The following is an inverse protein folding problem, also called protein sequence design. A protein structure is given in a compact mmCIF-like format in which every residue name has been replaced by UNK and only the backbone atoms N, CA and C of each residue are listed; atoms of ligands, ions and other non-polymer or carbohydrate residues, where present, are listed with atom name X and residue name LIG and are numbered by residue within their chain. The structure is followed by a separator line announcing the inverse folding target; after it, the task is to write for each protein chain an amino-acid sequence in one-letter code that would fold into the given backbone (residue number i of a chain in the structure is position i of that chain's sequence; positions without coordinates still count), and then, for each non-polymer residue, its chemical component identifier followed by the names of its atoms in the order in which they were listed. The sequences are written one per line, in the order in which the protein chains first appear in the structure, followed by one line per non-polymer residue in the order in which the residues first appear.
data_IF_886327225515
#
_entry.id   IF_886327225515
#
_cell.length_a   1.000
_cell.length_b   1.000
_cell.length_c   1.000
_cell.angle_alpha   90.00
_cell.angle_beta   90.00
_cell.angle_gamma   90.00
#
_symmetry.space_group_name_H-M   'P 1'
#
loop_
_entity.id
_entity.type
_entity.pdbx_description
1 polymer ?
#
# COMPACT_ATOMS: atom_id res chain seq x y z
N UNK A 1 23.83 1.58 12.19
CA UNK A 1 23.35 3.09 11.31
C UNK A 1 22.79 2.16 9.77
N UNK A 2 21.48 2.21 9.60
CA UNK A 2 20.86 1.97 8.18
C UNK A 2 21.21 2.79 7.24
N UNK A 3 21.41 3.02 6.07
CA UNK A 3 21.16 4.09 5.26
C UNK A 3 19.78 4.23 4.74
N UNK A 4 19.73 5.81 4.55
CA UNK A 4 18.03 6.11 4.50
C UNK A 4 18.03 5.77 2.99
N UNK A 5 17.88 5.18 2.08
CA UNK A 5 17.22 5.14 1.10
C UNK A 5 15.93 4.80 0.46
N UNK A 6 15.56 5.26 -0.57
CA UNK A 6 14.51 4.91 -1.69
C UNK A 6 14.83 4.02 -2.38
N UNK A 7 16.01 3.70 -3.14
CA UNK A 7 16.50 2.17 -3.51
C UNK A 7 16.08 1.20 -2.37
N UNK A 8 15.68 -0.08 -3.40
CA UNK A 8 15.05 -1.49 -2.67
C UNK A 8 16.34 -1.89 -2.02
N UNK A 9 16.14 -2.49 -0.78
CA UNK A 9 16.89 -3.08 0.21
C UNK A 9 15.96 -3.95 1.23
N UNK A 10 15.79 -4.54 1.03
CA UNK A 10 15.76 -5.55 2.36
C UNK A 10 15.31 -5.81 3.43
N UNK A 11 16.53 -5.88 4.02
CA UNK A 11 17.11 -5.05 5.26
C UNK A 11 16.34 -4.15 5.72
N UNK A 12 16.25 -2.80 5.47
CA UNK A 12 15.59 -1.83 5.48
C UNK A 12 13.74 -1.88 5.72
N UNK A 13 13.46 -2.88 4.82
CA UNK A 13 12.43 -3.31 4.88
C UNK A 13 11.87 -4.01 5.98
N UNK A 14 12.66 -4.68 6.30
CA UNK A 14 12.36 -5.95 7.23
C UNK A 14 12.79 -5.15 8.92
N UNK A 15 13.23 -4.14 9.04
CA UNK A 15 13.76 -3.25 10.30
C UNK A 15 12.75 -2.63 9.99
N UNK A 16 12.27 -1.95 9.22
CA UNK A 16 10.62 -0.68 9.33
C UNK A 16 9.68 -1.90 9.70
N UNK A 17 9.07 -2.68 8.93
CA UNK A 17 8.32 -3.76 9.58
C UNK A 17 8.57 -3.96 10.99
N UNK A 18 9.31 -4.20 11.30
CA UNK A 18 9.55 -5.35 12.74
C UNK A 18 9.19 -3.72 13.82
N UNK A 19 10.09 -2.69 13.29
CA UNK A 19 9.13 -1.44 14.32
C UNK A 19 7.48 -1.05 14.00
N UNK A 20 7.08 -0.79 13.33
CA UNK A 20 5.32 -1.65 12.87
C UNK A 20 4.72 -2.01 13.82
N UNK A 21 5.52 -3.42 13.49
CA UNK A 21 5.00 -4.62 14.67
C UNK A 21 5.01 -4.39 15.61
N UNK A 22 6.14 -3.97 16.28
CA UNK A 22 6.43 -3.79 17.47
C UNK A 22 5.53 -2.99 18.45
N UNK A 23 5.58 -1.76 17.11
CA UNK A 23 3.97 -0.71 18.35
C UNK A 23 2.75 -1.05 17.84
N UNK A 24 2.50 -1.80 16.77
CA UNK A 24 1.17 -2.69 16.92
C UNK A 24 0.64 -3.96 17.96
N UNK A 25 2.15 -4.61 18.40
CA UNK A 25 1.52 -5.44 19.22
C UNK A 25 1.67 -4.90 20.94
N UNK A 26 2.53 -3.57 21.10
CA UNK A 26 2.53 -3.02 22.61
C UNK A 26 1.18 -2.28 22.33
N UNK A 27 0.51 -1.60 21.13
CA UNK A 27 -1.08 -1.00 21.07
C UNK A 27 -1.81 -2.43 21.75
N UNK A 28 -2.01 -3.18 21.17
CA UNK A 28 -2.99 -4.39 21.46
C UNK A 28 -2.92 -4.51 22.79
N UNK A 29 -1.52 -4.62 23.35
CA UNK A 29 -1.41 -4.96 24.74
C UNK A 29 -1.77 -4.11 25.64
N UNK A 30 -1.63 -2.89 25.32
CA UNK A 30 -2.45 -1.56 26.43
C UNK A 30 -4.17 -1.37 26.17
N UNK A 31 -4.59 -1.57 24.65
CA UNK A 31 -5.54 -1.60 24.47
C UNK A 31 -6.67 -2.57 25.31
N UNK A 32 -6.63 -4.09 25.20
CA UNK A 32 -7.31 -4.99 25.38
C UNK A 32 -7.10 -5.36 27.34
N UNK A 33 -5.69 -4.24 27.71
CA UNK A 33 -5.77 -4.23 29.01
C UNK A 33 -6.85 -2.62 29.67
N UNK A 34 -7.03 -1.86 28.44
CA UNK A 34 -7.79 -0.25 29.26
C UNK A 34 -9.11 -0.97 28.93
N UNK A 35 -9.61 -2.29 28.31
CA UNK A 35 -10.90 -2.20 28.14
C UNK A 35 -11.19 -3.94 28.73
N UNK A 36 -10.27 -4.08 29.67
CA UNK A 36 -10.52 -5.39 30.18
C UNK A 36 -10.93 -6.90 29.66
N UNK A 37 -10.42 -6.95 28.61
CA UNK A 37 -10.32 -8.41 27.59
C UNK A 37 -9.45 -9.13 27.68
N UNK A 38 -8.52 -8.93 28.83
CA UNK A 38 -7.40 -10.19 29.02
C UNK A 38 -7.66 -11.40 29.37
N UNK A 39 -8.56 -11.64 29.08
CA UNK A 39 -9.20 -13.31 29.39
C UNK A 39 -9.77 -13.62 27.74
N UNK A 40 -9.93 -12.62 26.85
CA UNK A 40 -10.65 -12.95 26.05
C UNK A 40 -9.65 -13.90 24.74
N UNK A 41 -10.10 -14.53 23.78
CA UNK A 41 -9.83 -15.77 22.63
C UNK A 41 -8.58 -14.73 22.14
N UNK A 42 -9.00 -13.50 21.64
CA UNK A 42 -8.08 -12.72 20.90
C UNK A 42 -7.03 -12.09 21.76
N UNK A 43 -7.30 -11.95 23.04
CA UNK A 43 -5.56 -11.67 23.28
C UNK A 43 -5.10 -12.78 23.53
N UNK A 44 -5.46 -14.04 23.50
CA UNK A 44 -4.59 -15.56 23.64
C UNK A 44 -4.22 -15.86 22.00
N UNK A 45 -4.78 -15.30 21.05
CA UNK A 45 -4.62 -15.02 19.59
C UNK A 45 -2.99 -13.97 19.61
N UNK A 46 -3.65 -12.65 20.32
CA UNK A 46 -2.34 -11.42 20.20
C UNK A 46 -1.08 -12.35 20.61
N UNK A 47 -0.96 -12.82 22.05
CA UNK A 47 -0.18 -13.33 22.55
C UNK A 47 1.07 -14.74 22.09
N UNK A 48 0.09 -15.31 21.08
CA UNK A 48 0.51 -15.85 20.21
C UNK A 48 1.85 -15.25 19.03
N UNK A 49 1.37 -14.30 18.43
CA UNK A 49 1.58 -13.40 17.90
C UNK A 49 2.42 -12.33 17.88
N UNK A 50 2.51 -12.17 19.21
CA UNK A 50 3.42 -10.90 19.48
C UNK A 50 5.25 -10.45 19.13
N UNK A 51 5.41 -12.18 18.59
CA UNK A 51 6.87 -12.13 18.27
C UNK A 51 7.19 -11.93 16.81
N UNK A 52 6.13 -12.39 16.14
CA UNK A 52 6.19 -12.41 14.94
C UNK A 52 6.47 -11.02 14.30
N UNK A 53 8.22 -10.97 13.67
CA UNK A 53 8.37 -9.65 13.18
C UNK A 53 8.07 -8.95 12.47
N UNK A 54 6.52 -9.19 11.45
CA UNK A 54 5.91 -8.91 10.46
C UNK A 54 4.48 -9.29 10.85
N UNK A 55 3.71 -8.10 11.19
CA UNK A 55 2.64 -8.51 11.63
C UNK A 55 1.23 -8.76 10.07
N UNK A 56 0.67 -9.47 10.11
CA UNK A 56 -0.18 -9.74 9.30
C UNK A 56 -1.17 -9.11 8.48
N UNK A 57 -1.62 -8.38 7.63
CA UNK A 57 -2.55 -7.80 7.25
C UNK A 57 -3.96 -7.12 8.42
N UNK A 58 -4.30 -8.61 8.39
CA UNK A 58 -5.39 -9.07 9.47
C UNK A 58 -5.37 -8.38 10.62
N UNK A 59 -3.81 -7.96 11.56
CA UNK A 59 -3.96 -7.28 13.14
C UNK A 59 -3.26 -5.96 12.92
N UNK A 60 -3.20 -5.46 11.66
CA UNK A 60 -3.42 -4.13 11.38
C UNK A 60 -5.30 -3.89 11.56
N UNK A 61 -6.03 -4.37 10.57
CA UNK A 61 -7.40 -4.36 10.30
C UNK A 61 -8.26 -4.78 11.79
N UNK A 62 -7.43 -5.30 12.47
CA UNK A 62 -7.86 -6.21 13.78
C UNK A 62 -7.76 -4.79 15.02
N UNK A 63 -6.80 -3.81 14.46
CA UNK A 63 -6.81 -2.81 15.80
C UNK A 63 -7.39 -2.31 15.54
N UNK A 64 -7.53 -1.05 14.18
CA UNK A 64 -8.36 0.16 13.95
C UNK A 64 -9.91 -0.72 14.38
N UNK A 65 -10.68 -2.11 13.94
CA UNK A 65 -12.11 -2.23 14.40
C UNK A 65 -12.04 -1.83 15.77
N UNK A 66 -11.18 -2.42 16.56
CA UNK A 66 -11.08 -2.27 17.90
C UNK A 66 -10.80 -0.70 18.48
N UNK A 67 -9.95 0.02 17.80
CA UNK A 67 -9.67 1.53 18.29
C UNK A 67 -11.03 2.35 17.45
N UNK A 68 -11.95 1.68 16.48
CA UNK A 68 -12.95 2.54 16.59
C UNK A 68 -13.74 2.41 16.97
N UNK A 69 -14.12 1.65 17.30
CA UNK A 69 -15.37 1.46 18.79
C UNK A 69 -15.13 1.39 20.20
N UNK A 70 -13.77 1.02 20.52
CA UNK A 70 -13.77 0.84 22.39
C UNK A 70 -13.07 2.37 22.58
N UNK A 71 -12.37 3.24 21.38
CA UNK A 71 -11.58 4.25 21.42
C UNK A 71 -12.50 5.55 21.12
N UNK A 72 -12.81 5.56 19.79
CA UNK A 72 -13.95 6.24 19.07
C UNK A 72 -15.61 6.42 19.05
N UNK A 73 -15.94 5.24 19.53
CA UNK A 73 -17.21 4.81 20.16
C UNK A 73 -17.92 4.86 18.65
N UNK A 74 -17.40 4.49 17.47
CA UNK A 74 -17.85 3.93 16.08
C UNK A 74 -18.75 2.86 16.24
N UNK A 75 -20.34 3.29 16.11
CA UNK A 75 -21.24 1.87 16.83
C UNK A 75 -21.01 0.83 15.27
N UNK A 76 -20.77 1.94 14.38
CA UNK A 76 -20.66 0.88 13.16
C UNK A 76 -19.21 0.00 13.22
N UNK A 77 -18.94 -0.48 14.39
CA UNK A 77 -17.68 -1.02 14.70
C UNK A 77 -17.68 -1.88 15.62
N UNK A 78 -18.76 -1.39 16.03
CA UNK A 78 -19.22 -2.39 17.60
C UNK A 78 -19.61 -4.18 17.11
N UNK A 79 -20.28 -4.41 16.15
CA UNK A 79 -20.52 -6.29 16.68
C UNK A 79 -19.19 -6.91 15.76
N UNK A 80 -18.62 -6.21 14.79
CA UNK A 80 -17.47 -7.02 14.48
C UNK A 80 -16.42 -6.83 15.23
N UNK A 81 -16.26 -5.64 16.52
CA UNK A 81 -15.01 -5.73 17.47
C UNK A 81 -15.55 -6.52 18.56
N UNK A 82 -16.98 -6.78 18.69
CA UNK A 82 -17.45 -8.11 19.67
C UNK A 82 -17.06 -9.24 19.64
N UNK A 83 -17.46 -9.53 18.01
CA UNK A 83 -16.99 -10.72 17.58
C UNK A 83 -15.65 -11.32 17.65
N UNK A 84 -14.34 -9.99 17.38
CA UNK A 84 -13.15 -10.12 17.18
C UNK A 84 -12.65 -10.55 18.27
N UNK A 85 -13.40 -10.07 20.02
CA UNK A 85 -12.55 -10.53 20.92
C UNK A 85 -12.82 -12.24 21.57
N UNK A 86 -13.77 -13.17 20.87
CA UNK A 86 -14.23 -14.45 20.52
C UNK A 86 -13.10 -15.20 19.67
N UNK A 87 -12.47 -14.31 18.75
CA UNK A 87 -11.46 -14.60 17.64
C UNK A 87 -10.39 -15.49 17.91
N UNK A 88 -10.14 -16.87 17.60
CA UNK A 88 -8.78 -17.45 18.29
C UNK A 88 -7.89 -17.67 16.89
N UNK A 89 -8.09 -17.68 16.07
CA UNK A 89 -7.43 -18.16 15.35
C UNK A 89 -7.64 -17.43 13.89
N UNK A 90 -6.23 -17.28 12.87
CA UNK A 90 -6.22 -17.05 11.81
C UNK A 90 -5.75 -18.09 10.53
N UNK A 91 -6.47 -17.60 9.56
CA UNK A 91 -6.04 -18.14 8.04
C UNK A 91 -4.87 -17.68 7.54
N UNK A 92 -3.27 -18.64 7.72
CA UNK A 92 -1.98 -17.82 7.21
C UNK A 92 -2.17 -17.54 5.76
N UNK A 93 -1.34 -17.25 5.27
CA UNK A 93 -0.92 -16.81 3.67
C UNK A 93 0.38 -16.95 3.75
N UNK A 94 0.75 -17.44 2.47
CA UNK A 94 2.17 -17.41 2.15
C UNK A 94 2.66 -15.68 1.80
N UNK A 95 3.85 -15.53 2.11
CA UNK A 95 3.71 -14.02 1.74
C UNK A 95 3.80 -14.04 -0.11
N UNK A 96 3.19 -12.76 -0.23
CA UNK A 96 2.70 -12.10 -1.71
C UNK A 96 2.06 -13.47 -2.38
N UNK A 97 1.04 -13.36 -1.73
CA UNK A 97 -0.27 -14.64 -2.15
C UNK A 97 -1.26 -13.99 -2.62
N UNK A 98 -1.20 -14.24 -4.30
CA UNK A 98 -2.57 -13.91 -4.79
C UNK A 98 -4.11 -14.18 -4.93
N UNK A 99 -4.69 -13.83 -4.25
CA UNK A 99 -5.96 -14.56 -3.72
C UNK A 99 -7.09 -13.27 -4.30
N UNK A 100 -8.20 -14.13 -3.99
CA UNK A 100 -9.35 -13.22 -4.34
C UNK A 100 -10.26 -12.10 -3.52
N UNK A 101 -10.83 -11.34 -3.75
CA UNK A 101 -11.45 -9.89 -2.66
C UNK A 101 -12.49 -10.66 -2.25
N UNK A 102 -12.73 -10.69 -0.78
CA UNK A 102 -13.89 -10.74 -0.60
C UNK A 102 -14.87 -12.09 -0.36
N UNK A 103 -14.15 -12.90 -1.18
CA UNK A 103 -14.95 -14.27 -1.67
C UNK A 103 -15.07 -15.65 -0.40
N UNK A 104 -14.40 -14.66 0.70
CA UNK A 104 -14.65 -15.85 2.18
C UNK A 104 -15.28 -15.00 3.00
N UNK A 105 -16.12 -16.20 3.64
CA UNK A 105 -17.34 -16.02 5.06
C UNK A 105 -16.62 -15.89 5.95
N UNK A 106 -15.11 -15.40 6.18
CA UNK A 106 -14.58 -15.59 7.58
C UNK A 106 -14.35 -14.29 8.04
N UNK A 107 -14.41 -14.06 9.47
CA UNK A 107 -14.46 -12.76 10.08
C UNK A 107 -13.03 -12.54 9.92
N UNK A 108 -12.39 -13.16 9.50
CA UNK A 108 -11.29 -12.30 9.24
C UNK A 108 -11.12 -11.12 8.11
N UNK A 109 -11.89 -12.12 7.14
CA UNK A 109 -12.10 -11.56 5.89
C UNK A 109 -13.00 -9.73 5.70
N UNK A 110 -13.87 -10.35 6.57
CA UNK A 110 -15.18 -9.51 7.17
C UNK A 110 -14.17 -7.77 7.70
N UNK A 111 -13.31 -8.21 8.91
CA UNK A 111 -12.70 -7.32 9.07
C UNK A 111 -11.73 -6.42 8.33
N UNK A 112 -11.06 -7.15 7.84
CA UNK A 112 -10.01 -6.45 6.79
C UNK A 112 -10.90 -5.65 5.12
N UNK A 113 -12.05 -6.09 5.24
CA UNK A 113 -12.57 -5.47 4.07
C UNK A 113 -13.27 -4.00 4.42
N UNK A 114 -13.87 -3.92 6.14
CA UNK A 114 -14.76 -3.32 6.57
C UNK A 114 -13.41 -2.33 6.79
N UNK A 115 -12.26 -2.46 7.46
CA UNK A 115 -11.68 -1.58 7.12
C UNK A 115 -11.31 -0.59 5.81
N UNK A 116 -10.80 -1.59 4.42
CA UNK A 116 -10.96 -0.83 3.17
C UNK A 116 -11.65 0.01 3.01
N UNK A 117 -12.70 -0.54 3.18
CA UNK A 117 -14.70 0.25 2.93
C UNK A 117 -14.82 1.31 3.68
N UNK A 118 -14.19 1.28 5.17
CA UNK A 118 -14.25 2.58 5.87
C UNK A 118 -13.25 3.57 5.34
N UNK A 119 -11.71 3.41 5.00
CA UNK A 119 -10.66 4.29 4.73
C UNK A 119 -11.56 4.58 3.06
N UNK A 120 -11.92 4.13 2.41
CA UNK A 120 -12.32 4.66 1.10
C UNK A 120 -13.44 5.48 1.40
N UNK A 121 -14.66 5.35 2.11
CA UNK A 121 -15.41 5.93 2.54
C UNK A 121 -15.20 7.36 3.24
N UNK A 122 -14.00 7.38 3.76
CA UNK A 122 -13.49 8.32 4.70
C UNK A 122 -13.01 9.59 3.12
N UNK A 123 -12.23 8.96 2.59
CA UNK A 123 -11.60 9.81 1.24
C UNK A 123 -12.01 10.42 0.54
N UNK A 124 -13.49 9.77 0.28
CA UNK A 124 -14.44 9.91 -0.94
C UNK A 124 -15.36 10.44 -0.28
N UNK A 125 -15.90 11.75 -0.82
CA UNK A 125 -17.83 11.64 -0.58
C UNK A 125 -18.32 10.20 -1.09
N UNK A 126 -19.52 10.56 -0.50
CA UNK A 126 -20.41 9.06 -0.40
C UNK A 126 -20.96 8.67 -2.07
N UNK A 127 -21.54 9.43 -2.68
CA UNK A 127 -21.34 9.36 -4.11
C UNK A 127 -20.35 8.96 -4.74
N UNK A 128 -18.85 9.33 -4.56
CA UNK A 128 -17.67 8.67 -5.08
C UNK A 128 -17.28 7.95 -4.48
N UNK A 129 -16.94 7.81 -3.00
CA UNK A 129 -17.03 6.23 -2.58
C UNK A 129 -17.67 5.10 -2.84
N UNK A 130 -19.12 5.04 -3.06
CA UNK A 130 -19.09 4.02 -3.42
C UNK A 130 -19.21 3.22 -4.65
N UNK A 131 -19.11 4.21 -5.84
CA UNK A 131 -18.09 4.11 -7.25
C UNK A 131 -16.86 3.16 -6.82
N UNK A 132 -16.11 3.69 -5.81
CA UNK A 132 -14.50 3.34 -5.93
C UNK A 132 -14.40 1.97 -4.79
N UNK A 133 -15.72 1.58 -4.09
CA UNK A 133 -15.54 0.66 -3.35
C UNK A 133 -15.04 -0.60 -4.18
N UNK A 134 -13.95 -1.27 -4.09
CA UNK A 134 -13.73 -2.69 -4.45
C UNK A 134 -15.08 -3.40 -4.60
N UNK A 135 -15.44 -4.01 -5.39
CA UNK A 135 -16.36 -5.11 -5.83
C UNK A 135 -15.64 -6.93 -5.35
N UNK A 136 -16.84 -7.78 -4.80
CA UNK A 136 -16.60 -8.92 -5.26
C UNK A 136 -16.25 -9.16 -6.94
N UNK A 137 -15.19 -10.17 -6.67
CA UNK A 137 -14.88 -10.68 -8.37
C UNK A 137 -15.96 -11.81 -9.28
N UNK A 138 -16.64 -11.17 -9.85
CA UNK A 138 -17.81 -11.65 -10.88
C UNK A 138 -17.68 -12.77 -11.01
N UNK A 139 -16.52 -13.58 -11.09
CA UNK A 139 -16.79 -15.39 -11.27
C UNK A 139 -14.79 -15.65 -11.31
N UNK A 140 -15.14 -17.51 -10.94
CA UNK A 140 -13.64 -17.52 -11.09
C UNK A 140 -12.50 -17.72 -12.34
N UNK A 141 -13.15 -17.48 -13.07
CA UNK A 141 -12.14 -17.53 -14.85
C UNK A 141 -11.74 -15.95 -14.84
N UNK A 142 -12.80 -15.19 -14.47
CA UNK A 142 -11.99 -13.54 -14.14
C UNK A 142 -10.86 -13.45 -13.32
N UNK A 143 -10.74 -14.39 -11.90
CA UNK A 143 -10.33 -14.44 -11.07
C UNK A 143 -8.72 -14.74 -11.71
N UNK A 144 -8.97 -15.89 -12.16
CA UNK A 144 -7.62 -16.87 -12.84
C UNK A 144 -6.94 -16.20 -13.61
N UNK A 145 -7.54 -15.68 -14.67
CA UNK A 145 -6.97 -14.93 -15.55
C UNK A 145 -6.26 -13.70 -15.44
N UNK A 146 -7.09 -12.91 -14.69
CA UNK A 146 -6.28 -11.39 -13.86
C UNK A 146 -4.80 -12.32 -12.85
N UNK A 147 -4.94 -13.04 -12.44
CA UNK A 147 -3.90 -13.77 -11.45
C UNK A 147 -2.86 -14.27 -12.35
N UNK A 148 -3.41 -15.19 -13.45
CA UNK A 148 -2.12 -15.19 -14.33
C UNK A 148 -1.29 -14.25 -14.88
N UNK A 149 -2.34 -12.59 -15.25
CA UNK A 149 -1.59 -11.79 -15.34
C UNK A 149 -0.33 -10.82 -14.35
N UNK A 150 -0.88 -11.06 -13.12
CA UNK A 150 -0.26 -10.75 -11.92
C UNK A 150 0.94 -11.70 -11.47
N UNK A 151 1.07 -12.65 -11.78
CA UNK A 151 2.01 -13.72 -11.63
C UNK A 151 2.91 -13.46 -12.59
N UNK A 152 2.32 -12.92 -14.07
CA UNK A 152 3.42 -13.03 -15.23
C UNK A 152 4.19 -11.34 -14.77
N UNK A 153 3.15 -10.00 -14.13
CA UNK A 153 4.11 -9.19 -13.50
C UNK A 153 5.24 -9.73 -12.75
N UNK A 154 4.84 -10.03 -11.81
CA UNK A 154 5.73 -10.47 -10.54
C UNK A 154 7.25 -10.80 -11.35
N UNK A 155 6.85 -12.16 -11.94
CA UNK A 155 8.19 -12.97 -12.36
C UNK A 155 9.03 -12.08 -13.47
N UNK A 156 8.37 -10.72 -14.57
CA UNK A 156 8.97 -9.73 -15.11
C UNK A 156 9.73 -9.18 -13.90
N UNK A 157 8.94 -8.55 -12.56
CA UNK A 157 9.88 -7.70 -11.84
C UNK A 157 11.25 -8.53 -11.16
N UNK A 158 10.71 -9.62 -10.73
CA UNK A 158 12.20 -10.52 -10.21
C UNK A 158 12.76 -10.22 -11.21
N UNK A 159 12.90 -10.81 -12.43
CA UNK A 159 13.54 -11.08 -13.26
C UNK A 159 14.65 -9.51 -13.43
N UNK A 160 13.93 -8.84 -13.57
CA UNK A 160 15.02 -7.60 -13.70
C UNK A 160 15.31 -7.19 -12.71
N UNK A 161 15.15 -7.24 -11.58
CA UNK A 161 15.71 -6.84 -10.30
C UNK A 161 15.26 -7.79 -8.48
N UNK A 162 16.02 -8.37 -8.66
CA UNK A 162 15.59 -9.75 -7.53
C UNK A 162 15.56 -8.56 -6.25
N UNK A 163 16.10 -7.38 -5.71
CA UNK A 163 16.29 -7.00 -4.48
C UNK A 163 14.75 -5.80 -4.67
N UNK A 164 14.64 -5.21 -5.29
CA UNK A 164 13.17 -4.94 -5.80
C UNK A 164 12.15 -5.83 -5.51
N UNK A 165 12.17 -7.21 -5.75
CA UNK A 165 11.64 -8.21 -5.57
C UNK A 165 11.33 -8.66 -4.22
N UNK A 166 12.51 -8.97 -3.34
CA UNK A 166 12.62 -9.75 -1.84
C UNK A 166 12.12 -8.36 -1.28
N UNK A 167 12.51 -7.01 -1.62
CA UNK A 167 11.95 -5.79 -0.45
C UNK A 167 10.65 -5.82 -1.16
N UNK A 168 9.73 -6.76 -1.89
CA UNK A 168 8.21 -6.01 -2.48
C UNK A 168 7.66 -7.36 -1.85
N UNK A 169 8.08 -8.71 -1.43
CA UNK A 169 7.66 -9.71 -0.78
C UNK A 169 7.82 -9.66 0.43
N UNK A 170 8.71 -8.89 1.16
CA UNK A 170 8.86 -8.52 2.58
C UNK A 170 7.88 -7.58 2.87
N UNK A 171 7.40 -6.57 2.34
CA UNK A 171 6.53 -5.74 2.76
C UNK A 171 4.73 -6.12 2.00
N UNK A 172 4.70 -7.12 1.40
CA UNK A 172 3.57 -7.67 0.83
C UNK A 172 3.24 -8.57 1.09
N UNK A 173 1.87 -9.32 1.69
CA UNK A 173 1.12 -10.22 2.31
C UNK A 173 0.43 -11.01 1.67
N UNK A 174 -0.04 -9.61 1.09
CA UNK A 174 -1.35 -10.62 0.41
C UNK A 174 -1.89 -9.53 -1.10
N UNK A 175 -1.92 -10.21 -2.07
CA UNK A 175 -2.85 -9.19 -3.51
C UNK A 175 -4.10 -9.97 -3.34
N UNK A 176 -5.02 -9.17 -2.90
CA UNK A 176 -6.14 -9.30 -3.20
C UNK A 176 -7.06 -8.89 -4.39
N UNK A 177 -7.59 -9.92 -5.31
CA UNK A 177 -8.08 -9.03 -6.87
C UNK A 177 -9.49 -9.09 -6.81
N UNK A 178 -10.32 -7.80 -6.86
CA UNK A 178 -11.89 -7.58 -7.06
C UNK A 178 -11.95 -7.58 -8.30
N UNK A 179 -13.19 -7.28 -8.48
CA UNK A 179 -13.99 -6.66 -9.95
C UNK A 179 -13.19 -5.32 -9.94
N UNK A 180 -12.68 -5.15 -11.04
CA UNK A 180 -12.53 -3.99 -11.94
C UNK A 180 -13.24 -3.09 -11.90
N UNK A 181 -13.52 -1.97 -11.23
CA UNK A 181 -13.98 -0.40 -11.55
C UNK A 181 -13.90 0.36 -11.47
N UNK A 182 -14.02 1.67 -10.75
CA UNK A 182 -13.09 3.15 -10.52
C UNK A 182 -12.28 2.77 -9.77
N UNK A 183 -12.12 2.43 -8.72
CA UNK A 183 -10.83 1.69 -8.34
C UNK A 183 -10.35 0.86 -9.15
N UNK A 184 -8.63 0.60 -9.39
CA UNK A 184 -8.04 -0.02 -9.84
C UNK A 184 -7.00 -0.50 -8.97
N UNK A 185 -6.10 0.28 -8.61
CA UNK A 185 -5.40 -0.42 -6.84
C UNK A 185 -5.32 0.14 -6.05
N UNK A 186 -5.66 -0.40 -4.71
CA UNK A 186 -4.95 0.49 -3.31
C UNK A 186 -4.25 -0.56 -2.44
N UNK A 187 -3.83 0.33 -1.33
CA UNK A 187 -3.39 -0.03 -0.04
C UNK A 187 -4.09 0.61 0.84
N UNK A 188 -3.62 0.37 2.22
CA UNK A 188 -4.37 1.37 3.66
C UNK A 188 -3.27 1.13 4.22
N UNK A 189 -3.12 1.65 5.17
CA UNK A 189 -2.44 1.80 6.53
C UNK A 189 -3.08 0.87 7.65
N UNK A 190 -4.24 1.07 7.59
CA UNK A 190 -4.94 -0.05 8.60
C UNK A 190 -4.85 -1.73 7.74
N UNK A 191 -4.59 -1.65 6.78
CA UNK A 191 -4.38 -3.53 6.34
C UNK A 191 -2.87 -3.23 6.11
N UNK A 192 -2.09 -2.87 6.52
CA UNK A 192 -0.48 -2.75 5.81
C UNK A 192 0.35 -3.90 5.41
N UNK A 193 0.49 -4.46 4.54
CA UNK A 193 0.97 -5.58 3.93
C UNK A 193 0.08 -5.94 2.92
N UNK A 194 -1.36 -5.85 3.06
CA UNK A 194 -2.44 -5.96 1.88
C UNK A 194 -2.18 -5.04 0.54
N UNK A 195 -2.44 -5.46 -0.75
CA UNK A 195 -2.74 -4.63 -1.46
C UNK A 195 -4.12 -4.95 -2.47
N UNK A 196 -5.01 -4.49 -3.10
CA UNK A 196 -5.89 -4.90 -3.97
C UNK A 196 -5.93 -4.35 -5.27
N UNK A 197 -6.37 -5.18 -6.09
CA UNK A 197 -5.58 -4.92 -7.55
C UNK A 197 -7.24 -4.94 -8.10
N UNK A 198 -7.88 -4.29 -9.34
CA UNK A 198 -8.79 -4.37 -9.80
C UNK A 198 -8.69 -5.64 -10.99
N UNK A 199 -9.86 -6.62 -11.21
CA UNK A 199 -9.59 -7.40 -12.12
C UNK A 199 -9.41 -6.80 -13.88
N UNK A 200 -8.75 -8.13 -14.81
CA UNK A 200 -8.54 -7.61 -15.96
C UNK A 200 -9.50 -7.14 -16.60
N UNK A 201 -9.22 -5.93 -17.26
CA UNK A 201 -9.94 -5.56 -18.30
C UNK A 201 -9.41 -5.91 -20.22
N UNK A 202 -10.18 -5.57 -21.05
CA UNK A 202 -9.54 -6.04 -22.57
C UNK A 202 -8.38 -5.26 -22.56
N UNK A 203 -8.67 -4.25 -22.32
CA UNK A 203 -7.53 -2.67 -22.53
C UNK A 203 -5.94 -3.05 -21.68
N UNK A 204 -6.25 -3.83 -20.68
CA UNK A 204 -4.90 -3.98 -19.43
C UNK A 204 -3.63 -5.11 -19.94
N UNK A 205 -2.32 -4.33 -19.62
CA UNK A 205 -1.62 -5.09 -20.00
C UNK A 205 -0.68 -5.50 -18.96
N UNK A 206 0.43 -6.42 -18.92
CA UNK A 206 0.90 -7.00 -17.78
C UNK A 206 1.62 -5.30 -17.47
N UNK A 207 1.79 -4.93 -18.01
CA UNK A 207 2.74 -3.26 -17.32
C UNK A 207 1.91 -2.98 -16.49
N UNK A 208 0.16 -2.92 -16.78
CA UNK A 208 -0.14 -2.48 -15.69
C UNK A 208 -0.15 -2.96 -14.51
N UNK A 209 -0.14 -4.48 -14.29
CA UNK A 209 -0.08 -5.10 -13.14
C UNK A 209 0.89 -4.77 -12.20
N UNK A 210 2.39 -4.72 -12.81
CA UNK A 210 3.56 -4.49 -12.68
C UNK A 210 3.21 -2.89 -11.99
N UNK A 211 3.06 -2.18 -12.81
CA UNK A 211 2.94 -0.37 -12.12
C UNK A 211 2.01 -0.69 -11.04
N UNK A 212 0.64 -0.79 -10.77
CA UNK A 212 -0.06 -1.31 -9.48
C UNK A 212 1.18 -1.97 -8.40
N UNK A 213 1.31 -3.03 -8.82
CA UNK A 213 1.88 -3.79 -7.51
C UNK A 213 3.10 -2.99 -7.04
N UNK A 214 4.24 -1.95 -7.79
CA UNK A 214 5.18 -1.79 -7.36
C UNK A 214 4.78 -0.35 -6.90
N UNK A 215 3.49 -0.13 -7.45
CA UNK A 215 2.78 1.31 -6.70
C UNK A 215 2.43 0.85 -5.34
N UNK A 216 1.80 0.15 -4.96
CA UNK A 216 0.86 -0.30 -4.02
C UNK A 216 1.95 -0.85 -2.64
N UNK A 217 3.14 -1.59 -3.13
CA UNK A 217 4.36 -1.72 -2.04
C UNK A 217 4.88 -1.04 -2.20
N UNK A 218 5.18 0.20 -2.89
CA UNK A 218 6.04 1.97 -2.30
C UNK A 218 5.05 2.67 -1.31
N UNK A 219 3.57 2.70 -1.26
CA UNK A 219 2.09 2.62 -0.09
C UNK A 219 2.71 2.11 0.87
N UNK A 220 2.85 0.68 0.96
CA UNK A 220 3.24 -0.01 2.16
C UNK A 220 4.88 0.48 2.64
N UNK A 221 5.76 0.72 2.29
CA UNK A 221 7.34 1.21 2.51
C UNK A 221 7.08 2.31 3.20
N UNK A 222 6.23 3.10 2.01
CA UNK A 222 6.22 4.66 2.74
C UNK A 222 5.42 4.78 4.29
N UNK A 223 4.59 4.18 4.49
CA UNK A 223 3.69 4.20 5.53
C UNK A 223 4.86 3.56 6.34
N UNK A 224 5.71 2.51 6.39
CA UNK A 224 6.92 2.03 7.53
C UNK A 224 7.75 3.12 7.69
N UNK A 225 8.11 3.92 7.15
CA UNK A 225 8.85 4.94 6.91
C UNK A 225 8.70 6.05 7.89
N UNK A 226 7.19 6.62 7.49
CA UNK A 226 5.99 7.10 8.27
C UNK A 226 5.70 6.98 9.97
N UNK A 227 6.05 5.95 10.24
CA UNK A 227 5.88 5.21 11.38
C UNK A 227 6.85 5.41 12.09
N UNK A 228 8.07 5.08 11.60
CA UNK A 228 9.75 5.10 12.19
C UNK A 228 9.97 6.66 12.50
N UNK A 229 9.86 7.31 11.96
CA UNK A 229 10.11 8.63 11.91
C UNK A 229 9.41 9.66 11.25
N UNK A 230 8.69 10.75 11.77
CA UNK A 230 7.90 11.97 10.90
C UNK A 230 9.64 12.78 9.94
N UNK A 231 8.57 12.66 8.84
CA UNK A 231 9.49 13.14 7.53
C UNK A 231 8.84 14.57 7.27
N UNK A 232 7.94 15.42 7.71
CA UNK A 232 8.19 16.86 7.89
C UNK A 232 7.35 17.04 9.11
N UNK A 233 7.60 18.37 9.63
CA UNK A 233 7.36 19.01 10.85
C UNK A 233 5.44 19.85 10.80
N UNK A 234 5.83 20.39 9.25
CA UNK A 234 4.37 21.29 8.78
C UNK A 234 3.18 20.17 8.63
N UNK A 235 2.22 19.61 9.47
CA UNK A 235 1.05 18.48 8.84
C UNK A 235 0.43 19.55 9.05
N UNK A 236 -0.45 20.14 7.66
CA UNK A 236 -1.59 21.03 8.14
C UNK A 236 -2.26 20.16 6.24
N UNK A 237 -3.56 20.48 6.75
CA UNK A 237 -4.47 20.01 5.94
C UNK A 237 -4.14 21.38 4.24
N UNK A 238 -3.17 22.22 4.77
CA UNK A 238 -3.28 23.33 3.02
C UNK A 238 -3.24 22.54 2.11
N UNK A 239 -3.83 22.91 1.08
CA UNK A 239 -3.76 22.32 -0.42
C UNK A 239 -2.92 23.10 -1.15
N UNK A 240 -2.05 22.45 -1.47
CA UNK A 240 -1.16 23.01 -2.44
C UNK A 240 -1.45 22.81 -3.92
N UNK A 241 -0.91 23.53 -5.26
CA UNK A 241 -1.12 23.02 -6.35
C UNK A 241 -0.57 21.90 -6.80
N UNK A 242 -0.62 20.90 -7.71
CA UNK A 242 -0.31 20.04 -7.85
C UNK A 242 -0.22 19.64 -9.50
N UNK A 243 1.23 20.12 -10.63
CA UNK A 243 1.43 20.35 -11.74
C UNK A 243 0.34 19.44 -12.57
N UNK A 244 -0.01 18.22 -12.05
CA UNK A 244 -0.59 16.84 -12.44
C UNK A 244 -2.25 16.33 -12.13
N UNK A 245 -2.94 16.84 -11.62
CA UNK A 245 -4.05 17.13 -10.72
C UNK A 245 -4.77 18.55 -10.77
N UNK A 246 -5.90 18.75 -11.16
CA UNK A 246 -6.77 19.88 -11.60
C UNK A 246 -6.82 20.20 -9.71
N UNK A 247 -7.30 19.16 -9.00
CA UNK A 247 -7.41 19.38 -7.43
C UNK A 247 -5.60 19.49 -6.24
N UNK A 248 -5.54 20.68 -6.06
CA UNK A 248 -4.59 20.76 -4.65
C UNK A 248 -5.02 19.66 -3.58
N UNK A 249 -3.30 19.44 -3.25
CA UNK A 249 -3.49 17.95 -2.32
C UNK A 249 -3.12 18.58 -1.26
N UNK A 250 -2.82 17.84 0.29
CA UNK A 250 -1.73 17.94 1.39
C UNK A 250 -0.52 17.71 0.78
N UNK A 251 0.29 18.34 1.21
CA UNK A 251 1.91 18.16 1.38
C UNK A 251 2.36 16.59 1.60
N UNK A 252 1.34 15.84 2.28
CA UNK A 252 1.87 14.29 2.66
C UNK A 252 1.25 13.45 1.52
N UNK A 253 0.08 14.01 0.77
CA UNK A 253 -0.12 13.16 -0.54
C UNK A 253 0.63 13.44 -1.68
N UNK A 254 1.34 14.91 -1.89
CA UNK A 254 2.41 15.40 -2.87
C UNK A 254 3.91 14.50 -2.55
N UNK A 255 4.15 14.18 -0.88
CA UNK A 255 5.11 13.81 -0.76
C UNK A 255 4.96 12.00 -1.38
N UNK A 256 3.83 11.90 -0.99
CA UNK A 256 3.69 10.14 -1.17
C UNK A 256 3.72 10.07 -2.70
N UNK A 257 3.43 10.90 -3.45
CA UNK A 257 3.30 10.95 -4.84
C UNK A 257 4.44 10.85 -5.50
N UNK A 258 5.79 11.91 -4.83
CA UNK A 258 6.87 11.48 -5.51
C UNK A 258 7.90 10.25 -4.92
N UNK A 259 7.59 9.86 -3.55
CA UNK A 259 7.88 8.11 -3.61
C UNK A 259 7.56 7.21 -4.33
N UNK A 260 6.53 7.59 -4.01
CA UNK A 260 5.94 6.28 -5.38
C UNK A 260 6.45 6.03 -6.46
N UNK A 261 6.35 7.80 -7.39
CA UNK A 261 6.60 7.76 -8.78
C UNK A 261 7.97 7.51 -8.95
N UNK A 262 8.99 7.88 -8.01
CA UNK A 262 10.30 7.33 -7.89
C UNK A 262 10.27 5.83 -8.23
N UNK A 263 9.61 5.11 -7.34
CA UNK A 263 9.73 3.87 -7.59
C UNK A 263 9.29 2.99 -8.78
N UNK A 264 8.04 3.63 -9.35
CA UNK A 264 7.57 3.74 -10.39
C UNK A 264 8.54 3.24 -11.89
N UNK A 265 9.29 5.00 -11.62
CA UNK A 265 10.38 5.08 -12.60
C UNK A 265 11.50 3.81 -12.65
N UNK A 266 11.79 3.41 -11.44
CA UNK A 266 12.29 2.79 -10.73
C UNK A 266 12.61 1.83 -11.74
N UNK A 267 11.42 1.00 -11.60
CA UNK A 267 10.99 -0.57 -11.96
C UNK A 267 10.90 -0.61 -13.04
N UNK A 268 10.38 0.22 -14.16
CA UNK A 268 10.48 0.25 -15.93
C UNK A 268 12.02 0.56 -15.96
N UNK A 269 12.62 1.17 -15.38
CA UNK A 269 14.66 1.78 -15.58
C UNK A 269 14.99 0.27 -15.82
N UNK A 270 14.60 -0.72 -14.70
CA UNK A 270 15.26 -2.42 -14.74
C UNK A 270 14.30 -2.96 -15.88
N UNK A 271 13.27 -3.15 -15.75
CA UNK A 271 12.99 -4.17 -16.93
C UNK A 271 13.09 -3.67 -18.41
N UNK A 272 13.14 -2.15 -18.86
CA UNK A 272 14.34 -1.69 -19.79
C UNK A 272 15.68 -2.32 -19.71
N UNK A 273 16.62 -1.95 -18.95
CA UNK A 273 17.75 -2.29 -18.98
C UNK A 273 17.98 -4.16 -18.82
N UNK A 274 17.00 -4.74 -18.38
CA UNK A 274 17.65 -6.29 -18.30
C UNK A 274 16.87 -6.69 -19.63
N UNK A 275 15.79 -7.00 -20.11
CA UNK A 275 14.92 -6.72 -21.14
C UNK A 275 14.27 -5.90 -21.64
N UNK A 276 14.53 -5.19 -22.72
CA UNK A 276 13.19 -4.18 -23.84
C UNK A 276 12.56 -4.98 -24.20
N UNK A 277 12.86 -6.27 -24.30
CA UNK A 277 11.07 -6.80 -25.17
C UNK A 277 10.54 -7.15 -24.80
N UNK A 278 10.79 -7.35 -22.77
CA UNK A 278 9.79 -7.51 -21.95
C UNK A 278 7.98 -6.87 -22.03
N UNK A 279 8.51 -6.22 -22.80
CA UNK A 279 7.77 -5.15 -22.18
C UNK A 279 6.68 -4.11 -23.80
N UNK A 280 5.91 -3.83 -23.87
CA UNK A 280 5.31 -2.30 -25.22
C UNK A 280 5.61 -1.35 -24.63
N UNK A 281 7.01 -0.45 -23.91
CA UNK A 281 6.90 0.81 -23.74
C UNK A 281 6.19 1.72 -23.92
N UNK A 282 6.28 1.50 -25.16
CA UNK A 282 5.66 2.68 -26.03
C UNK A 282 3.59 2.84 -25.74
N UNK A 283 3.06 1.25 -25.14
CA UNK A 283 2.06 1.58 -24.69
C UNK A 283 2.12 1.09 -23.18
N UNK A 284 3.03 1.76 -22.05
CA UNK A 284 2.74 1.34 -21.16
C UNK A 284 1.94 2.46 -20.67
N UNK A 285 0.87 2.32 -20.03
CA UNK A 285 0.19 3.16 -19.55
C UNK A 285 -0.40 3.09 -18.24
N UNK A 286 -0.35 3.84 -16.96
CA UNK A 286 -0.50 4.18 -15.63
C UNK A 286 -1.03 5.21 -15.29
N UNK A 287 -2.10 4.71 -13.92
CA UNK A 287 -2.82 6.13 -13.84
C UNK A 287 -2.80 7.48 -13.84
N UNK A 288 -1.33 8.03 -13.94
CA UNK A 288 -0.48 8.74 -13.98
C UNK A 288 -0.76 9.32 -15.38
N UNK A 289 -0.91 8.69 -16.79
CA UNK A 289 -0.87 9.13 -17.87
C UNK A 289 -2.77 9.43 -18.27
N UNK A 290 -3.46 8.89 -17.48
CA UNK A 290 -4.60 8.64 -17.85
C UNK A 290 -6.27 9.69 -17.43
N UNK A 291 -5.30 10.52 -16.89
CA UNK A 291 -6.00 12.25 -16.35
C UNK A 291 -5.66 13.40 -17.85
N UNK A 292 -4.76 12.53 -19.04
CA UNK A 292 -5.00 13.76 -19.92
C UNK A 292 -3.67 15.13 -19.83
N UNK A 293 -2.26 14.10 -18.96
CA UNK A 293 -1.03 14.67 -19.00
C UNK A 293 -0.15 13.96 -19.50
N UNK A 294 0.38 14.82 -20.49
CA UNK A 294 1.38 13.98 -21.89
C UNK A 294 2.91 14.18 -21.22
N UNK A 295 2.73 14.76 -19.87
CA UNK A 295 3.94 15.05 -19.31
C UNK A 295 4.63 13.78 -18.83
N UNK A 296 5.82 13.01 -19.27
CA UNK A 296 7.43 12.10 -19.17
C UNK A 296 6.90 12.03 -17.31
N UNK A 297 7.21 10.76 -16.58
CA UNK A 297 7.10 10.00 -15.55
C UNK A 297 8.19 11.21 -14.57
N UNK A 298 9.41 11.15 -15.16
CA UNK A 298 10.61 12.03 -14.89
C UNK A 298 9.82 13.48 -14.35
N UNK A 299 9.59 14.52 -15.89
CA UNK A 299 9.05 15.61 -15.69
C UNK A 299 7.68 15.54 -14.58
N UNK A 300 7.10 14.74 -14.64
CA UNK A 300 6.11 14.35 -13.35
C UNK A 300 6.82 14.15 -11.86
N UNK A 301 7.96 13.61 -11.86
CA UNK A 301 8.38 13.40 -10.71
C UNK A 301 9.13 14.79 -10.27
N UNK A 302 9.72 15.55 -10.87
CA UNK A 302 10.55 16.78 -10.65
C UNK A 302 9.42 17.91 -10.28
N UNK A 303 8.69 17.65 -11.03
CA UNK A 303 7.48 19.24 -10.45
C UNK A 303 7.23 18.94 -9.09
N UNK A 304 6.89 17.63 -8.78
CA UNK A 304 6.35 17.00 -7.66
C UNK A 304 7.13 17.69 -6.65
N UNK A 305 8.29 17.09 -6.65
CA UNK A 305 9.74 17.20 -5.84
C UNK A 305 9.67 18.84 -5.75
N UNK A 306 9.63 19.41 -6.92
CA UNK A 306 9.90 20.88 -6.41
C UNK A 306 8.85 21.80 -5.58
N UNK A 307 7.76 21.12 -5.79
CA UNK A 307 6.55 21.50 -4.41
C UNK A 307 6.90 20.85 -2.98
N UNK A 308 7.60 19.71 -2.77
CA UNK A 308 7.62 19.38 -1.72
C UNK A 308 9.24 20.08 -1.28
N UNK A 309 10.27 20.42 -2.15
CA UNK A 309 11.00 21.43 -1.87
C UNK A 309 10.86 23.01 -1.15
N UNK A 310 9.44 23.68 -2.09
CA UNK A 310 9.28 24.59 -1.61
C UNK A 310 8.72 24.89 -0.62
N UNK A 311 7.55 23.68 0.04
CA UNK A 311 6.73 24.39 1.24
C UNK A 311 6.50 23.06 2.22
N UNK A 312 7.51 21.75 1.70
CA UNK A 312 7.73 20.87 3.23
C UNK A 312 8.44 21.21 4.57
N UNK A 313 8.53 21.82 5.13
CA UNK A 313 9.37 21.22 6.38
C UNK A 313 10.17 20.17 6.90
N UNK A 314 10.41 19.64 5.83
CA UNK A 314 11.18 18.15 5.98
C UNK A 314 12.04 18.13 7.26
N UNK A 315 11.81 16.82 7.85
CA UNK A 315 12.95 16.75 8.57
C UNK A 315 14.00 16.06 8.10
N UNK A 316 15.02 15.60 9.29
CA UNK A 316 16.51 15.20 8.70
C UNK A 316 16.30 13.77 7.74
N UNK A 317 15.34 13.46 8.74
CA UNK A 317 14.57 11.86 8.14
C UNK A 317 13.99 12.28 6.60
N UNK A 318 12.94 12.95 6.90
CA UNK A 318 12.19 13.07 5.14
C UNK A 318 12.94 13.55 3.79
N UNK A 319 13.81 14.38 4.58
CA UNK A 319 14.93 14.89 3.27
C UNK A 319 15.75 14.07 2.81
N UNK A 320 16.16 13.32 3.79
CA UNK A 320 17.53 12.12 3.06
C UNK A 320 16.39 11.20 2.07
N UNK A 321 15.10 10.97 2.38
CA UNK A 321 14.55 9.49 2.12
C UNK A 321 14.09 10.69 0.44
N UNK A 322 13.87 11.77 0.81
CA UNK A 322 13.11 12.14 -0.43
C UNK A 322 14.17 12.31 -1.36
N UNK A 323 15.59 12.81 -0.84
CA UNK A 323 16.73 12.70 -2.00
C UNK A 323 17.25 11.77 -2.40
N UNK A 324 16.87 10.82 -1.64
CA UNK A 324 17.48 8.89 -2.38
C UNK A 324 16.17 8.93 -3.65
N UNK A 325 15.72 9.66 -3.31
CA UNK A 325 14.44 9.46 -4.51
C UNK A 325 14.80 10.34 -5.90
N UNK A 326 15.06 11.60 -5.35
CA UNK A 326 16.04 12.22 -6.61
C UNK A 326 16.98 11.45 -7.23
N UNK A 327 17.80 10.84 -6.23
CA UNK A 327 19.17 10.50 -6.97
C UNK A 327 18.74 9.24 -7.84
N UNK A 328 17.74 8.26 -7.56
CA UNK A 328 17.03 7.12 -8.01
C UNK A 328 17.06 7.84 -9.42
N UNK A 329 15.80 8.40 -9.41
CA UNK A 329 15.41 8.96 -10.74
C UNK A 329 16.18 9.98 -11.43
N UNK A 330 17.22 10.62 -11.47
CA UNK A 330 18.57 11.17 -11.72
C UNK A 330 19.31 10.02 -12.84
N UNK A 331 19.13 8.80 -12.03
CA UNK A 331 20.11 7.43 -12.50
C UNK A 331 19.19 7.25 -13.77
N UNK A 332 17.91 7.45 -13.92
CA UNK A 332 17.29 6.10 -14.80
C UNK A 332 17.45 7.31 -16.04
N UNK A 333 16.77 6.60 -17.35
CA UNK A 333 17.42 6.66 -18.61
C UNK A 333 16.22 6.79 -19.33
N UNK A 334 15.33 6.20 -19.32
CA UNK A 334 14.17 5.50 -19.64
C UNK A 334 12.88 6.90 -19.49
N UNK A 335 12.33 7.18 -21.08
CA UNK A 335 11.29 8.03 -20.99
C UNK A 335 9.53 7.19 -21.60
N UNK A 336 9.08 7.40 -20.18
CA UNK A 336 7.31 7.23 -20.32
C UNK A 336 6.89 7.91 -19.61
#
# INVERSE_FOLDING_TARGET
MYTISAAPDVQVATTLFENVSARLWASFEYLLRSIGQEDSCFFGLISEYRNCPKAPPFFFAAHETLMSYYVRGEEVSKSLSERLLYFSSIERHSNLEVLPFLMSSGLQNEICSSVVYSDIRKTYDDADANVALPKEIGSESEFLVSRSLMIHALDIIRRADDALYAEMTQVVDEIRIFQSGYCRAGTNFNALGMIYVGSCSVRDTVSRYIEHVVHESAHNLLYAHWVHDPLFENHNDRLYPTPFRKQARPLSAIYHAAFVLARTIYVFEKIYKADPSALDFSKVRTNYNERGNEASFKDKFFQTLGVVYEHAELTVYGKSLIKSCQEMVEGCEITI
#
